data_IF_282531108157
#
_entry.id   IF_282531108157
#
_cell.length_a   1.000
_cell.length_b   1.000
_cell.length_c   1.000
_cell.angle_alpha   90.00
_cell.angle_beta   90.00
_cell.angle_gamma   90.00
#
_symmetry.space_group_name_H-M   'P 1'
#
loop_
_entity.id
_entity.type
_entity.pdbx_description
1 polymer ?
#
# COMPACT_ATOMS: atom_id res chain seq x y z
N UNK A 1 -17.61 -69.70 47.05
CA UNK A 1 -17.36 -70.76 45.80
C UNK A 1 -18.37 -70.48 44.69
N UNK A 2 -18.69 -69.92 43.71
CA UNK A 2 -17.14 -69.57 42.90
C UNK A 2 -18.69 -68.66 41.93
N UNK A 3 -18.14 -67.76 40.91
CA UNK A 3 -16.27 -67.13 40.97
C UNK A 3 -16.70 -65.85 39.77
N UNK A 4 -16.02 -64.64 40.60
CA UNK A 4 -15.38 -63.63 39.45
C UNK A 4 -15.38 -63.81 38.52
N UNK A 5 -15.86 -63.80 36.97
CA UNK A 5 -14.65 -63.99 35.43
C UNK A 5 -15.18 -63.20 34.30
N UNK A 6 -14.41 -61.78 34.34
CA UNK A 6 -13.98 -61.40 33.49
C UNK A 6 -14.68 -61.06 32.62
N UNK A 7 -14.98 -59.46 32.75
CA UNK A 7 -14.97 -58.15 31.56
C UNK A 7 -13.50 -58.73 30.64
N UNK A 8 -13.68 -58.62 29.57
CA UNK A 8 -12.95 -58.53 28.65
C UNK A 8 -13.32 -59.25 27.12
N UNK A 9 -14.89 -57.96 26.38
CA UNK A 9 -14.97 -58.23 25.00
C UNK A 9 -13.92 -57.62 24.59
N UNK A 10 -12.93 -58.37 23.38
CA UNK A 10 -11.63 -58.05 23.10
C UNK A 10 -12.88 -57.41 21.79
N UNK A 11 -12.21 -56.08 21.21
CA UNK A 11 -13.62 -55.70 20.56
C UNK A 11 -13.12 -56.54 18.62
N UNK A 12 -13.89 -56.61 18.00
CA UNK A 12 -13.82 -57.57 16.84
C UNK A 12 -13.09 -56.31 15.64
N UNK A 13 -12.11 -57.25 15.06
CA UNK A 13 -10.80 -57.09 14.33
C UNK A 13 -11.75 -56.03 12.98
N UNK A 14 -12.33 -56.31 12.91
CA UNK A 14 -12.94 -56.43 11.71
C UNK A 14 -13.86 -54.90 11.90
N UNK A 15 -14.13 -54.53 12.63
CA UNK A 15 -14.67 -52.81 13.12
C UNK A 15 -14.07 -52.08 14.12
N UNK A 16 -12.85 -52.60 14.05
CA UNK A 16 -11.42 -51.90 14.73
C UNK A 16 -10.66 -51.57 13.13
N UNK A 17 -10.67 -52.41 11.88
CA UNK A 17 -10.33 -52.25 10.37
C UNK A 17 -11.29 -50.55 10.01
N UNK A 18 -12.58 -51.02 10.07
CA UNK A 18 -13.64 -49.81 9.50
C UNK A 18 -13.49 -48.67 10.20
N UNK A 19 -13.06 -48.38 11.98
CA UNK A 19 -12.70 -47.19 12.53
C UNK A 19 -11.64 -46.08 12.21
N UNK A 20 -10.32 -47.63 12.15
CA UNK A 20 -9.67 -46.87 11.26
C UNK A 20 -9.04 -46.53 10.11
N UNK A 21 -9.46 -47.14 8.95
CA UNK A 21 -10.11 -46.59 7.70
C UNK A 21 -10.99 -45.07 7.73
N UNK A 22 -11.76 -45.11 8.12
CA UNK A 22 -12.75 -43.53 8.46
C UNK A 22 -12.12 -42.65 9.11
N UNK A 23 -11.12 -42.97 10.21
CA UNK A 23 -10.31 -42.15 11.08
C UNK A 23 -8.84 -41.40 10.04
N UNK A 24 -8.47 -42.22 8.90
CA UNK A 24 -7.41 -42.25 8.17
C UNK A 24 -8.27 -40.94 7.04
N UNK A 25 -9.46 -41.62 6.45
CA UNK A 25 -10.40 -40.62 5.53
C UNK A 25 -10.55 -39.23 5.88
N UNK A 26 -10.63 -39.06 7.05
CA UNK A 26 -10.93 -38.06 7.79
C UNK A 26 -10.08 -36.90 7.73
N UNK A 27 -8.54 -38.19 8.33
CA UNK A 27 -7.34 -37.02 8.67
C UNK A 27 -7.20 -36.51 7.51
N UNK A 28 -7.52 -37.12 5.98
CA UNK A 28 -6.90 -37.03 4.60
C UNK A 28 -7.77 -36.05 4.45
N UNK A 29 -9.23 -36.17 4.41
CA UNK A 29 -10.32 -34.96 3.96
C UNK A 29 -9.46 -33.69 5.15
N UNK A 30 -9.50 -33.84 6.22
CA UNK A 30 -8.95 -32.75 6.91
C UNK A 30 -7.65 -31.99 6.03
N UNK A 31 -6.83 -32.76 6.02
CA UNK A 31 -5.29 -32.35 5.23
C UNK A 31 -5.86 -31.84 4.00
N UNK A 32 -5.98 -32.42 3.27
CA UNK A 32 -6.14 -31.91 1.58
C UNK A 32 -7.01 -30.44 1.80
N UNK A 33 -8.60 -30.49 3.10
CA UNK A 33 -9.10 -28.95 2.86
C UNK A 33 -8.20 -27.73 3.39
N UNK A 34 -7.00 -28.65 4.75
CA UNK A 34 -6.43 -27.33 5.20
C UNK A 34 -5.52 -26.86 3.98
N UNK A 35 -4.69 -27.60 3.04
CA UNK A 35 -3.47 -27.30 2.18
C UNK A 35 -4.13 -26.64 1.05
N UNK A 36 -5.52 -26.89 0.29
CA UNK A 36 -6.34 -26.22 -0.69
C UNK A 36 -6.56 -24.98 0.22
N UNK A 37 -7.34 -24.36 0.85
CA UNK A 37 -7.09 -23.68 2.02
C UNK A 37 -5.82 -22.46 2.18
N UNK A 38 -5.14 -22.79 2.96
CA UNK A 38 -3.73 -22.25 2.92
C UNK A 38 -2.84 -22.07 1.58
N UNK A 39 -2.44 -22.79 0.92
CA UNK A 39 -1.91 -22.16 0.00
C UNK A 39 -2.96 -22.06 -1.92
N UNK A 40 -3.48 -22.41 -1.85
CA UNK A 40 -4.82 -21.63 -2.70
C UNK A 40 -5.74 -20.63 -2.36
N UNK A 41 -6.28 -21.20 -1.34
CA UNK A 41 -7.88 -20.21 -1.56
C UNK A 41 -7.16 -19.21 -0.34
N UNK A 42 -6.24 -18.82 0.32
CA UNK A 42 -6.03 -17.93 0.60
C UNK A 42 -4.94 -17.12 0.24
N UNK A 43 -3.86 -17.32 0.08
CA UNK A 43 -3.23 -16.58 -1.44
C UNK A 43 -4.08 -16.03 -2.23
N UNK A 44 -5.18 -16.67 -2.60
CA UNK A 44 -6.06 -15.75 -4.05
C UNK A 44 -7.00 -15.05 -3.25
N UNK A 45 -7.18 -14.78 -2.40
CA UNK A 45 -7.69 -13.71 -1.35
C UNK A 45 -6.97 -12.36 -0.68
N UNK A 46 -5.77 -12.81 -0.66
CA UNK A 46 -5.16 -11.66 -0.30
C UNK A 46 -4.43 -11.16 -1.45
N UNK A 47 -4.12 -11.13 -2.43
CA UNK A 47 -3.19 -11.19 -3.35
C UNK A 47 -4.21 -10.47 -4.66
N UNK A 48 -3.87 -10.07 -5.36
CA UNK A 48 -4.17 -9.67 -6.65
C UNK A 48 -3.80 -8.43 -7.25
N UNK A 49 -3.43 -8.60 -8.52
CA UNK A 49 -2.49 -7.65 -9.38
C UNK A 49 -2.90 -7.23 -10.92
N UNK A 50 -4.25 -7.79 -11.22
CA UNK A 50 -4.64 -8.39 -12.58
C UNK A 50 -4.36 -7.21 -13.60
N UNK A 51 -4.49 -5.68 -13.18
CA UNK A 51 -4.16 -4.23 -13.72
C UNK A 51 -2.74 -3.92 -13.42
N UNK A 52 -1.80 -4.63 -12.92
CA UNK A 52 -0.28 -4.34 -12.94
C UNK A 52 0.72 -5.32 -12.56
N UNK A 53 0.25 -6.60 -13.84
CA UNK A 53 1.24 -7.81 -13.09
C UNK A 53 2.43 -7.41 -12.81
N UNK A 54 3.45 -6.79 -13.65
CA UNK A 54 4.32 -6.18 -13.31
C UNK A 54 5.28 -5.55 -12.33
N UNK A 55 3.95 -5.75 -11.36
CA UNK A 55 3.98 -5.20 -9.52
C UNK A 55 4.33 -5.90 -8.93
N UNK A 56 3.27 -7.61 -8.93
CA UNK A 56 3.55 -8.52 -8.22
C UNK A 56 4.90 -8.87 -7.49
N UNK A 57 5.86 -8.83 -7.85
CA UNK A 57 7.39 -9.00 -7.63
C UNK A 57 7.99 -8.26 -6.64
N UNK A 58 7.44 -7.15 -6.49
CA UNK A 58 7.93 -5.93 -6.12
C UNK A 58 7.69 -5.80 -4.54
N UNK A 59 8.80 -5.30 -3.59
CA UNK A 59 8.38 -4.95 -2.78
C UNK A 59 7.46 -3.92 -1.99
N UNK A 60 6.19 -3.53 -1.09
CA UNK A 60 5.47 -2.64 -1.24
C UNK A 60 6.12 -1.71 -0.44
N UNK A 61 7.81 -1.61 0.45
CA UNK A 61 8.08 -0.81 1.10
C UNK A 61 9.29 -0.15 1.06
N UNK A 62 9.48 0.79 1.54
CA UNK A 62 10.63 1.76 1.13
C UNK A 62 11.54 1.47 2.23
N UNK A 63 13.16 1.84 2.26
CA UNK A 63 13.55 1.50 3.42
C UNK A 63 15.00 2.59 3.59
N UNK A 64 15.24 3.03 4.78
CA UNK A 64 15.94 4.26 5.00
C UNK A 64 17.64 3.40 4.60
N UNK A 65 18.37 4.57 4.61
CA UNK A 65 19.58 4.19 4.39
C UNK A 65 20.24 2.67 5.23
N UNK A 66 19.71 2.58 6.17
CA UNK A 66 20.42 1.58 7.05
C UNK A 66 19.59 0.41 6.79
N UNK A 67 18.78 -0.02 5.92
CA UNK A 67 17.86 -0.96 5.68
C UNK A 67 16.58 -1.09 6.75
N UNK A 68 16.51 0.07 7.27
CA UNK A 68 14.90 -0.24 8.39
C UNK A 68 13.82 0.05 7.19
N UNK A 69 13.11 -0.97 7.24
CA UNK A 69 11.33 -0.56 6.76
C UNK A 69 11.26 1.00 7.26
N UNK A 70 11.19 1.50 5.73
CA UNK A 70 10.16 2.93 5.60
C UNK A 70 8.90 3.08 5.86
N UNK A 71 8.47 3.79 5.03
CA UNK A 71 6.81 4.16 4.65
C UNK A 71 6.22 3.45 3.75
N UNK A 72 5.51 2.55 3.80
CA UNK A 72 4.76 1.89 2.99
C UNK A 72 4.52 2.33 2.02
N UNK A 73 4.06 1.56 0.02
CA UNK A 73 3.74 2.19 -0.64
C UNK A 73 2.09 2.02 -0.58
N UNK A 74 1.58 3.30 -0.54
CA UNK A 74 0.27 2.93 -0.70
C UNK A 74 -0.62 3.85 -2.04
N UNK A 75 0.17 4.38 -2.96
CA UNK A 75 -0.41 4.64 -3.84
C UNK A 75 0.55 4.74 -4.92
N UNK A 76 -0.23 4.25 -5.95
CA UNK A 76 0.20 4.50 -7.80
C UNK A 76 -0.13 5.18 -8.58
N UNK A 77 0.73 5.79 -9.72
CA UNK A 77 0.51 6.54 -11.00
C UNK A 77 0.41 6.14 -12.48
N UNK A 78 -0.13 6.15 -13.20
CA UNK A 78 0.39 5.62 -14.59
C UNK A 78 0.06 6.79 -15.32
N UNK A 79 1.36 6.97 -16.15
CA UNK A 79 1.40 8.07 -16.60
C UNK A 79 2.98 8.24 -17.32
N UNK A 80 3.29 9.29 -17.81
CA UNK A 80 4.99 9.69 -18.26
C UNK A 80 4.94 10.88 -16.75
N UNK A 81 6.24 11.46 -16.65
CA UNK A 81 6.98 12.56 -15.87
C UNK A 81 6.20 13.82 -16.08
N UNK A 82 5.73 13.69 -17.17
CA UNK A 82 4.96 15.34 -17.56
C UNK A 82 3.67 15.35 -17.30
N UNK A 83 3.21 14.14 -17.16
CA UNK A 83 1.35 13.81 -16.68
C UNK A 83 1.60 14.09 -15.06
N UNK A 84 2.56 13.30 -14.84
CA UNK A 84 2.65 13.21 -13.07
C UNK A 84 2.90 14.48 -12.61
N UNK A 85 3.88 15.30 -13.14
CA UNK A 85 4.09 17.01 -12.44
C UNK A 85 3.15 17.60 -12.93
N UNK A 86 2.26 17.56 -14.09
CA UNK A 86 0.90 18.52 -14.19
C UNK A 86 -0.15 17.94 -13.37
N UNK A 87 -0.22 16.93 -12.98
CA UNK A 87 -1.50 16.05 -12.55
C UNK A 87 -1.35 16.89 -10.88
N UNK A 88 0.02 16.55 -10.29
CA UNK A 88 -0.08 17.00 -9.00
C UNK A 88 -0.07 18.40 -8.81
N UNK A 89 0.45 19.32 -9.68
CA UNK A 89 0.43 20.85 -9.88
C UNK A 89 -0.98 21.09 -9.83
N UNK A 90 -2.05 20.87 -11.00
CA UNK A 90 -3.65 20.70 -10.86
C UNK A 90 -4.06 20.37 -9.80
N UNK A 91 -3.58 19.35 -8.89
CA UNK A 91 -4.05 19.33 -7.57
C UNK A 91 -3.38 19.94 -6.38
N UNK A 92 -3.19 21.06 -6.75
CA UNK A 92 -2.62 22.23 -5.65
C UNK A 92 -1.39 21.22 -4.19
N UNK A 93 -0.31 20.09 -5.20
CA UNK A 93 0.59 19.75 -4.99
C UNK A 93 1.99 20.43 -5.54
N UNK A 94 2.93 20.47 -4.69
CA UNK A 94 3.93 21.38 -4.91
C UNK A 94 5.10 20.67 -4.80
N UNK A 95 5.85 20.93 -5.44
CA UNK A 95 7.65 20.31 -5.45
C UNK A 95 8.56 20.23 -3.86
N UNK A 96 8.28 19.02 -3.46
CA UNK A 96 8.96 19.00 -1.96
C UNK A 96 10.80 19.35 -1.70
N UNK A 97 11.65 18.96 -3.19
CA UNK A 97 12.55 19.19 -3.38
C UNK A 97 12.99 19.94 -4.60
N UNK A 98 13.41 21.19 -4.73
CA UNK A 98 14.18 21.92 -6.21
C UNK A 98 14.71 21.05 -6.87
N UNK A 99 15.86 20.53 -6.10
CA UNK A 99 16.46 19.62 -7.02
C UNK A 99 16.48 18.05 -7.61
N UNK A 100 14.84 17.66 -7.31
CA UNK A 100 14.97 16.60 -7.99
C UNK A 100 13.92 16.76 -9.30
N UNK A 101 13.36 18.07 -8.65
CA UNK A 101 12.52 19.11 -10.36
C UNK A 101 14.23 19.48 -11.56
N UNK A 102 15.30 19.89 -10.93
CA UNK A 102 15.88 20.46 -11.52
C UNK A 102 16.60 19.20 -12.84
N UNK A 103 16.65 17.91 -12.37
CA UNK A 103 17.16 16.56 -12.49
C UNK A 103 15.96 16.40 -13.66
N UNK A 104 14.49 16.42 -13.60
CA UNK A 104 13.67 15.97 -13.65
C UNK A 104 12.70 16.31 -14.90
N UNK A 105 12.52 17.60 -15.01
CA UNK A 105 11.62 18.86 -15.39
C UNK A 105 12.85 20.13 -16.14
N UNK A 106 12.78 19.63 -17.60
CA UNK A 106 13.00 20.66 -18.36
C UNK A 106 12.08 21.84 -19.07
N UNK A 107 10.81 21.43 -18.81
CA UNK A 107 10.00 21.92 -19.89
C UNK A 107 8.58 22.73 -19.12
N UNK A 108 8.34 22.79 -17.95
CA UNK A 108 7.06 23.19 -17.22
C UNK A 108 8.34 24.92 -16.29
N UNK A 109 8.58 25.31 -17.70
CA UNK A 109 9.52 26.35 -17.03
C UNK A 109 8.38 27.33 -16.16
N UNK A 110 9.01 28.31 -15.15
CA UNK A 110 8.68 29.20 -14.55
C UNK A 110 7.76 29.49 -13.08
N UNK A 111 7.06 28.31 -13.14
CA UNK A 111 6.12 28.26 -12.30
C UNK A 111 6.57 27.24 -10.99
N UNK A 112 7.26 26.43 -10.90
CA UNK A 112 7.34 25.79 -9.92
C UNK A 112 8.53 25.72 -9.20
N UNK A 113 9.65 26.92 -9.16
CA UNK A 113 10.82 26.68 -8.95
C UNK A 113 10.71 28.08 -7.79
N UNK A 114 9.73 28.83 -7.56
CA UNK A 114 9.33 30.34 -7.38
C UNK A 114 8.82 29.65 -5.43
N UNK A 115 9.41 28.74 -5.09
CA UNK A 115 9.21 28.46 -3.70
C UNK A 115 10.72 28.02 -2.90
N UNK A 116 11.08 29.23 -2.21
CA UNK A 116 12.13 28.96 -1.14
C UNK A 116 11.97 27.82 -0.20
N UNK A 117 12.18 26.53 -0.20
CA UNK A 117 12.43 25.62 0.90
C UNK A 117 13.58 26.35 1.60
N UNK A 118 12.45 26.29 3.24
CA UNK A 118 13.61 26.36 4.49
C UNK A 118 13.85 25.03 4.76
N UNK A 119 15.39 24.93 5.33
CA UNK A 119 15.67 23.38 5.92
C UNK A 119 14.79 22.68 6.96
N UNK A 120 14.56 21.50 6.79
CA UNK A 120 14.84 20.28 7.31
C UNK A 120 15.38 19.20 6.83
N UNK A 121 16.05 18.25 7.09
CA UNK A 121 16.65 17.43 6.92
C UNK A 121 15.36 16.06 6.49
N UNK A 122 14.93 15.76 5.68
CA UNK A 122 14.05 14.81 5.31
C UNK A 122 15.00 13.75 5.16
N UNK A 123 15.23 12.77 6.08
CA UNK A 123 15.22 11.48 6.06
C UNK A 123 15.18 10.23 4.48
N UNK A 124 15.90 10.92 3.71
CA UNK A 124 15.60 10.11 2.71
C UNK A 124 15.07 8.35 2.59
N UNK A 125 14.22 7.90 2.09
CA UNK A 125 13.81 6.98 2.02
C UNK A 125 14.59 6.15 0.66
N UNK A 126 14.17 4.99 0.36
CA UNK A 126 15.08 4.46 -0.78
C UNK A 126 14.08 3.18 -0.91
N UNK A 127 14.07 3.17 -2.13
CA UNK A 127 13.07 2.31 -3.22
C UNK A 127 14.11 1.51 -3.43
N UNK A 128 14.20 0.17 -3.90
CA UNK A 128 15.44 -0.93 -4.56
C UNK A 128 17.19 -0.27 -4.65
N UNK A 129 17.13 0.02 -3.37
CA UNK A 129 18.52 0.79 -3.62
C UNK A 129 18.80 2.17 -4.17
N UNK A 130 17.77 3.22 -4.37
CA UNK A 130 17.08 4.22 -5.49
C UNK A 130 16.37 5.29 -4.67
N UNK A 131 16.78 6.50 -4.78
CA UNK A 131 16.24 7.56 -3.81
C UNK A 131 14.85 7.67 -4.82
N UNK A 132 14.05 8.38 -3.99
CA UNK A 132 12.72 9.07 -4.61
C UNK A 132 13.22 9.70 -6.62
N UNK A 133 12.18 9.40 -6.81
CA UNK A 133 11.97 10.27 -8.56
C UNK A 133 11.84 11.96 -8.28
N UNK A 134 10.53 11.73 -7.80
CA UNK A 134 9.97 13.01 -7.09
C UNK A 134 9.42 13.16 -6.06
N UNK A 135 9.09 13.75 -5.57
CA UNK A 135 8.39 14.59 -4.50
C UNK A 135 7.41 15.96 -4.02
N UNK A 136 6.52 15.49 -3.88
CA UNK A 136 5.82 16.94 -3.70
C UNK A 136 5.15 16.85 -1.98
N UNK A 137 4.35 17.91 -2.15
CA UNK A 137 4.13 18.19 -0.19
C UNK A 137 2.55 19.06 -1.13
N UNK A 138 1.97 19.04 0.01
CA UNK A 138 0.25 20.03 -0.07
C UNK A 138 0.79 20.75 1.74
N UNK A 139 0.75 22.06 2.03
CA UNK A 139 0.68 22.61 3.32
C UNK A 139 -0.91 22.24 3.98
N UNK A 140 -0.54 21.92 5.09
CA UNK A 140 -1.81 21.68 5.91
C UNK A 140 -1.97 23.17 7.09
N UNK A 141 -2.94 24.29 6.51
CA UNK A 141 -3.14 25.38 7.50
C UNK A 141 -2.14 26.47 6.98
N UNK A 142 -1.46 27.48 8.39
CA UNK A 142 -0.51 27.67 7.87
C UNK A 142 0.59 27.41 8.72
N UNK A 143 0.82 26.54 9.49
CA UNK A 143 2.16 25.58 10.08
C UNK A 143 2.67 25.06 9.03
N UNK A 144 4.27 25.34 9.18
CA UNK A 144 4.95 24.70 8.37
C UNK A 144 5.45 23.04 9.03
N UNK A 145 5.04 22.80 10.01
CA UNK A 145 5.39 21.64 10.59
C UNK A 145 4.64 20.80 10.07
N UNK A 146 2.97 20.95 9.48
CA UNK A 146 2.22 20.07 9.24
C UNK A 146 2.03 20.21 7.54
N UNK A 147 2.44 19.04 7.03
CA UNK A 147 2.23 19.28 5.25
C UNK A 147 1.96 17.65 5.19
N UNK A 148 1.16 17.50 3.88
CA UNK A 148 1.00 16.43 3.39
C UNK A 148 1.57 16.00 2.19
N UNK A 149 2.27 14.74 2.19
CA UNK A 149 3.24 14.73 1.53
C UNK A 149 3.76 13.21 0.35
N UNK A 150 4.19 13.21 -0.35
CA UNK A 150 4.30 12.36 -1.39
C UNK A 150 5.60 11.76 -2.00
N UNK A 151 6.24 10.63 -1.90
CA UNK A 151 7.22 10.53 -3.02
C UNK A 151 7.49 9.45 -3.67
N UNK A 152 7.16 9.83 -5.54
CA UNK A 152 7.49 8.70 -6.16
C UNK A 152 8.43 8.02 -6.66
N UNK A 153 8.56 6.67 -6.93
CA UNK A 153 9.01 6.09 -7.72
C UNK A 153 8.34 5.74 -8.78
N UNK A 154 9.66 5.85 -10.04
CA UNK A 154 9.11 5.16 -11.66
C UNK A 154 9.74 3.58 -11.39
N UNK A 155 8.76 2.95 -11.33
CA UNK A 155 8.88 0.90 -10.68
C UNK A 155 9.01 0.44 -12.39
N UNK A 156 8.13 0.80 -12.86
CA UNK A 156 7.89 0.09 -14.14
C UNK A 156 7.79 1.12 -15.89
N UNK A 157 9.29 1.07 -17.05
CA UNK A 157 8.79 2.15 -17.95
C UNK A 157 7.24 1.69 -18.52
N UNK A 158 6.79 0.44 -18.81
CA UNK A 158 5.80 0.02 -19.23
C UNK A 158 4.86 -1.03 -18.50
N UNK A 159 3.42 -0.41 -18.01
CA UNK A 159 2.53 -1.36 -17.27
C UNK A 159 1.52 -2.17 -18.72
N UNK A 160 0.53 -2.55 -17.84
CA UNK A 160 -0.19 -3.14 -18.67
C UNK A 160 -1.12 -2.16 -19.47
N UNK A 161 -1.06 -0.80 -18.88
CA UNK A 161 -1.53 0.54 -19.68
C UNK A 161 -0.40 0.82 -21.01
N UNK A 162 0.72 0.52 -21.33
CA UNK A 162 1.58 0.66 -21.91
C UNK A 162 2.22 2.34 -21.45
N UNK A 163 2.15 2.14 -20.80
CA UNK A 163 2.64 3.57 -20.42
C UNK A 163 3.53 3.02 -18.52
N UNK A 164 4.37 4.45 -18.56
CA UNK A 164 5.31 4.05 -16.92
C UNK A 164 4.30 3.99 -15.77
N UNK A 165 4.85 3.17 -15.06
CA UNK A 165 3.87 2.98 -13.31
C UNK A 165 5.41 3.51 -12.64
N UNK A 166 4.37 4.74 -11.40
CA UNK A 166 5.11 4.72 -10.44
C UNK A 166 4.50 4.48 -9.12
N UNK A 167 4.67 4.03 -8.13
CA UNK A 167 4.41 3.61 -6.79
C UNK A 167 4.77 4.48 -6.23
N UNK A 168 4.29 4.80 -5.37
CA UNK A 168 4.38 6.26 -4.03
C UNK A 168 3.89 5.60 -2.22
N UNK A 169 4.65 6.69 -1.78
CA UNK A 169 4.10 6.44 -0.78
C UNK A 169 3.84 8.09 -0.04
N UNK A 170 2.76 8.06 0.58
CA UNK A 170 2.06 9.33 0.92
C UNK A 170 1.77 9.18 1.77
N UNK A 171 2.26 10.64 2.87
CA UNK A 171 2.14 10.78 4.36
C UNK A 171 1.78 11.79 5.01
N UNK A 172 1.09 11.92 5.97
CA UNK A 172 1.23 13.57 6.89
C UNK A 172 2.10 13.72 7.66
N UNK A 173 3.09 14.64 7.11
CA UNK A 173 3.70 15.08 8.40
C UNK A 173 3.27 16.13 9.73
N UNK A 174 2.99 15.81 10.89
CA UNK A 174 2.27 15.88 11.55
C UNK A 174 3.01 16.93 12.83
N UNK A 175 4.13 17.15 12.79
CA UNK A 175 5.58 17.49 13.66
C UNK A 175 6.58 17.04 13.07
N UNK A 176 7.50 18.11 13.72
CA UNK A 176 9.17 17.56 13.39
C UNK A 176 9.02 17.12 15.05
N UNK A 177 9.97 16.14 15.03
CA UNK A 177 10.56 15.51 16.14
C UNK A 177 12.18 14.78 15.98
N UNK A 178 12.05 13.81 16.72
CA UNK A 178 13.17 12.64 17.14
C UNK A 178 12.98 11.15 16.87
N UNK A 179 13.54 10.46 15.75
CA UNK A 179 13.39 9.75 15.59
C UNK A 179 13.94 8.30 16.57
N UNK A 180 12.44 7.39 16.85
CA UNK A 180 12.59 6.46 18.32
C UNK A 180 13.90 5.58 17.72
N UNK A 181 14.26 5.08 16.64
CA UNK A 181 15.15 4.08 16.42
C UNK A 181 16.59 4.84 16.48
N UNK A 182 16.78 6.22 16.11
CA UNK A 182 18.56 6.14 15.55
C UNK A 182 18.42 7.96 16.69
N UNK A 183 17.71 8.80 17.12
CA UNK A 183 17.95 9.76 17.79
C UNK A 183 18.11 11.13 16.84
N UNK A 184 18.20 10.98 15.89
CA UNK A 184 18.00 12.13 14.91
C UNK A 184 16.49 12.83 14.31
N UNK A 185 17.19 13.91 14.35
CA UNK A 185 15.82 14.93 13.78
C UNK A 185 15.46 14.35 12.67
N UNK A 186 13.87 13.98 13.06
CA UNK A 186 13.15 13.59 11.79
C UNK A 186 11.58 14.24 11.44
N UNK A 187 10.95 14.06 10.79
CA UNK A 187 9.53 14.45 11.27
C UNK A 187 8.63 13.24 11.51
N UNK A 188 7.90 13.31 12.43
CA UNK A 188 6.62 12.20 12.75
C UNK A 188 5.72 12.77 11.81
N UNK A 189 5.45 11.04 11.30
CA UNK A 189 3.96 10.83 10.62
C UNK A 189 2.87 10.75 11.10
N UNK A 190 1.27 11.36 10.38
CA UNK A 190 0.20 10.51 11.45
C UNK A 190 0.08 9.04 11.25
N UNK A 191 -0.48 8.53 12.03
CA UNK A 191 -0.61 7.20 11.89
C UNK A 191 -1.99 6.23 10.75
N UNK A 192 -2.71 7.13 10.10
CA UNK A 192 -3.68 6.88 9.55
C UNK A 192 -3.07 6.89 7.77
N UNK A 193 -2.34 5.75 6.87
CA UNK A 193 -2.19 5.98 5.87
C UNK A 193 -3.30 6.19 4.59
N UNK A 194 -4.30 5.59 5.00
CA UNK A 194 -5.34 5.23 3.94
C UNK A 194 -6.34 6.67 3.55
N UNK A 195 -6.10 7.68 5.16
CA UNK A 195 -6.82 9.25 5.16
C UNK A 195 -5.73 9.55 4.19
N UNK A 196 -4.59 10.12 3.98
CA UNK A 196 -3.57 10.43 3.22
C UNK A 196 -3.77 10.06 1.69
N UNK A 197 -3.73 8.68 1.45
CA UNK A 197 -4.03 7.84 0.07
C UNK A 197 -5.33 8.47 0.16
N UNK A 198 -6.57 8.39 0.72
CA UNK A 198 -7.95 9.51 0.15
C UNK A 198 -7.76 10.41 -0.38
N UNK A 199 -7.06 11.30 0.51
CA UNK A 199 -6.63 12.84 0.59
C UNK A 199 -5.68 13.09 -0.88
N UNK A 200 -4.62 12.39 -1.61
CA UNK A 200 -4.36 12.57 -2.73
C UNK A 200 -5.06 12.02 -3.66
N UNK A 201 -5.57 10.70 -3.49
CA UNK A 201 -6.25 10.32 -5.00
C UNK A 201 -7.49 11.18 -5.15
N UNK A 202 -7.97 11.77 -4.20
CA UNK A 202 -9.39 13.07 -4.33
C UNK A 202 -8.98 13.80 -4.96
N UNK A 203 -7.90 14.48 -4.22
CA UNK A 203 -7.54 15.75 -5.12
C UNK A 203 -6.98 15.99 -6.67
N UNK A 204 -6.17 14.31 -7.06
CA UNK A 204 -6.48 14.33 -8.30
C UNK A 204 -7.18 14.29 -9.12
N UNK A 205 -8.34 13.56 -8.46
CA UNK A 205 -9.73 13.15 -9.01
C UNK A 205 -10.37 14.76 -9.42
N UNK A 206 -10.63 15.54 -7.94
CA UNK A 206 -11.00 16.90 -8.03
C UNK A 206 -10.63 17.81 -9.46
N UNK A 207 -9.19 17.33 -9.02
CA UNK A 207 -8.33 18.19 -10.36
C UNK A 207 -8.93 17.82 -12.09
N UNK A 208 -9.67 16.48 -12.08
CA UNK A 208 -9.59 16.07 -13.32
C UNK A 208 -8.97 15.56 -13.89
N UNK A 209 -7.76 14.72 -13.27
CA UNK A 209 -6.30 14.67 -13.51
C UNK A 209 -6.27 13.27 -14.13
N UNK A 210 -7.56 12.58 -13.44
CA UNK A 210 -7.29 10.73 -12.90
C UNK A 210 -8.57 10.47 -14.27
N UNK A 211 -8.07 9.60 -14.81
CA UNK A 211 -9.68 8.77 -15.84
C UNK A 211 -9.24 7.44 -15.51
N UNK A 212 -8.79 6.99 -14.62
CA UNK A 212 -9.19 5.72 -13.91
C UNK A 212 -8.48 5.26 -12.70
N UNK A 213 -8.96 4.77 -11.75
CA UNK A 213 -8.73 4.06 -10.79
C UNK A 213 -8.88 2.77 -10.12
N UNK A 214 -7.77 2.08 -9.48
CA UNK A 214 -8.48 1.18 -8.80
C UNK A 214 -7.41 0.67 -8.46
N UNK A 215 -7.31 -0.35 -7.48
CA UNK A 215 -6.57 -1.05 -6.54
C UNK A 215 -5.63 -2.41 -7.12
N UNK A 216 -4.15 -2.37 -6.40
CA UNK A 216 -3.76 -3.21 -6.47
C UNK A 216 -2.58 -3.84 -4.99
N UNK A 217 -2.39 -4.76 -4.79
CA UNK A 217 -2.05 -5.87 -3.43
C UNK A 217 -0.98 -4.60 -3.14
N UNK A 218 -1.07 -4.06 -1.70
CA UNK A 218 0.32 -3.49 -1.21
C UNK A 218 0.83 -4.07 -0.44
N UNK A 219 1.47 -3.71 1.27
CA UNK A 219 1.32 -4.45 2.44
C UNK A 219 0.59 -5.76 3.04
N UNK A 220 -0.47 -5.13 2.55
CA UNK A 220 -1.93 -5.92 3.49
C UNK A 220 -2.11 -5.32 4.51
N UNK A 221 -2.98 -5.80 4.84
CA UNK A 221 -3.71 -5.01 6.09
C UNK A 221 -2.64 -5.19 7.52
N UNK A 222 -2.53 -3.52 8.08
CA UNK A 222 -1.54 -3.91 9.09
C UNK A 222 -2.32 -2.60 10.05
N UNK A 223 -2.03 -3.17 11.81
CA UNK A 223 -2.78 -2.18 12.53
C UNK A 223 -1.96 -1.28 13.40
N UNK A 224 -0.24 -1.92 13.39
CA UNK A 224 0.53 -1.06 14.58
C UNK A 224 1.94 -1.55 13.73
N UNK A 225 1.86 -1.17 11.83
CA UNK A 225 3.15 -1.24 11.36
C UNK A 225 3.99 0.00 12.15
N UNK A 226 5.34 -0.16 11.75
CA UNK A 226 6.37 1.35 11.79
C UNK A 226 7.27 1.38 10.59
N UNK A 227 7.23 2.49 10.92
CA UNK A 227 8.02 3.39 9.53
C UNK A 227 9.22 3.73 10.25
N UNK A 228 10.42 3.90 9.28
CA UNK A 228 12.04 4.45 9.49
C UNK A 228 12.42 4.83 10.43
N UNK A 229 11.52 6.23 11.02
CA UNK A 229 10.97 6.72 12.38
C UNK A 229 11.22 6.32 13.55
N UNK A 230 10.47 5.11 13.60
CA UNK A 230 9.49 4.26 14.36
C UNK A 230 8.13 5.11 15.00
N UNK A 231 7.68 5.79 13.66
CA UNK A 231 5.88 5.82 14.41
C UNK A 231 5.15 5.03 14.06
N UNK A 232 4.37 4.50 15.09
CA UNK A 232 2.96 4.23 13.71
C UNK A 232 1.80 4.21 13.10
N UNK A 233 2.05 3.73 12.36
CA UNK A 233 0.82 3.43 10.92
C UNK A 233 -0.23 2.65 11.05
N UNK A 234 -1.27 2.44 10.35
CA UNK A 234 -1.99 1.58 9.88
C UNK A 234 -2.57 1.83 8.39
N UNK A 235 -3.38 0.49 7.93
CA UNK A 235 -3.18 1.10 6.46
C UNK A 235 -4.28 -0.59 6.34
N UNK A 236 -5.37 -0.31 5.55
CA UNK A 236 -6.34 -1.89 4.73
C UNK A 236 -5.31 -2.30 3.97
N UNK A 237 -3.78 -1.77 4.01
CA UNK A 237 -2.68 -2.54 3.10
C UNK A 237 -2.55 -2.44 1.83
N UNK A 238 -3.67 -1.66 1.04
CA UNK A 238 -3.50 -1.65 -0.94
C UNK A 238 -3.19 -0.26 -0.89
N UNK A 239 -3.18 -0.68 -2.51
CA UNK A 239 -2.38 0.63 -3.39
C UNK A 239 -3.91 1.40 -4.26
N UNK A 240 -3.94 2.44 -3.86
CA UNK A 240 -4.52 2.98 -4.91
C UNK A 240 -3.69 3.36 -6.30
N UNK A 241 -3.97 2.68 -7.62
CA UNK A 241 -3.42 3.42 -8.79
C UNK A 241 -4.09 3.73 -9.48
N UNK A 242 -4.31 5.24 -10.03
CA UNK A 242 -4.28 6.17 -10.79
C UNK A 242 -3.99 6.44 -12.14
N UNK A 243 -5.25 6.39 -13.00
CA UNK A 243 -4.42 6.37 -14.58
C UNK A 243 -4.72 7.93 -14.69
N UNK A 244 -3.81 8.63 -14.98
CA UNK A 244 -3.57 9.99 -15.36
C UNK A 244 -4.14 9.96 -16.52
N UNK A 245 -4.70 11.45 -16.77
CA UNK A 245 -5.11 11.95 -17.87
C UNK A 245 -3.28 12.46 -19.26
N UNK A 246 -3.35 12.48 -20.01
CA UNK A 246 -2.46 12.27 -21.27
C UNK A 246 -2.21 13.99 -21.71
N UNK A 247 -0.63 14.43 -21.34
CA UNK A 247 -0.68 15.89 -21.78
C UNK A 247 -1.13 17.31 -21.35
N UNK A 248 -1.63 16.44 -19.83
CA UNK A 248 -2.81 17.36 -19.22
C UNK A 248 -3.83 18.16 -19.45
N UNK A 249 -4.35 17.21 -20.28
CA UNK A 249 -5.64 17.38 -21.17
C UNK A 249 -6.60 17.56 -19.66
N UNK A 250 -7.15 17.92 -19.08
CA UNK A 250 -8.39 17.76 -17.99
C UNK A 250 -9.35 16.78 -18.73
N UNK A 251 -9.97 15.93 -17.53
CA UNK A 251 -11.03 14.82 -17.68
C UNK A 251 -12.19 15.67 -17.29
N UNK A 252 -13.23 15.57 -17.86
CA UNK A 252 -14.39 16.55 -17.43
C UNK A 252 -15.45 15.76 -17.00
N UNK A 253 -15.33 14.36 -17.20
CA UNK A 253 -16.02 12.75 -16.77
C UNK A 253 -15.84 11.86 -15.54
N UNK A 254 -16.99 11.20 -15.18
CA UNK A 254 -16.40 10.71 -14.22
C UNK A 254 -15.22 9.77 -13.96
N UNK A 255 -14.89 9.47 -13.18
CA UNK A 255 -13.11 8.32 -13.03
C UNK A 255 -14.20 6.79 -12.94
N UNK A 256 -13.56 6.57 -13.96
CA UNK A 256 -13.76 4.71 -14.17
C UNK A 256 -13.10 3.99 -13.44
N UNK A 257 -13.64 3.85 -12.48
CA UNK A 257 -13.48 2.68 -11.34
C UNK A 257 -13.65 1.35 -11.32
N UNK A 258 -12.24 0.69 -11.69
CA UNK A 258 -12.21 -0.54 -12.21
C UNK A 258 -12.11 -1.78 -11.07
N UNK A 259 -13.16 -2.26 -10.79
CA UNK A 259 -13.52 -3.07 -9.72
C UNK A 259 -12.26 -4.09 -9.28
N UNK A 260 -11.91 -4.17 -7.87
CA UNK A 260 -11.14 -5.58 -7.48
C UNK A 260 -12.26 -6.64 -7.46
N UNK A 261 -11.27 -7.66 -7.49
CA UNK A 261 -11.94 -8.82 -7.39
C UNK A 261 -12.96 -9.33 -6.03
N UNK A 262 -13.59 -9.86 -5.95
CA UNK A 262 -14.78 -9.43 -5.29
C UNK A 262 -14.05 -10.05 -4.07
N UNK A 263 -13.58 -10.56 -3.60
CA UNK A 263 -13.02 -11.38 -1.91
C UNK A 263 -12.06 -9.99 -1.93
N UNK A 264 -11.14 -9.45 -2.54
CA UNK A 264 -11.00 -8.17 -1.97
C UNK A 264 -11.72 -6.85 -1.19
N UNK A 265 -12.74 -6.84 -2.35
CA UNK A 265 -14.07 -6.16 -1.68
C UNK A 265 -14.35 -6.56 -0.40
N UNK A 266 -14.67 -7.57 -0.22
CA UNK A 266 -15.27 -8.20 0.88
C UNK A 266 -14.10 -7.96 1.99
N UNK A 267 -12.81 -8.80 2.16
CA UNK A 267 -11.65 -7.88 2.79
C UNK A 267 -11.67 -6.96 3.10
N UNK A 268 -11.36 -5.10 2.20
CA UNK A 268 -11.94 -4.22 2.55
C UNK A 268 -13.37 -3.54 2.98
N UNK A 269 -14.31 -4.39 3.12
CA UNK A 269 -15.51 -3.91 3.58
C UNK A 269 -15.39 -4.36 4.99
N UNK A 270 -14.35 -5.69 5.77
CA UNK A 270 -14.14 -5.93 7.00
C UNK A 270 -13.08 -4.76 7.73
N UNK A 271 -12.39 -4.93 6.84
CA UNK A 271 -11.77 -3.58 7.25
C UNK A 271 -11.88 -2.14 7.94
N UNK A 272 -12.86 -2.23 6.77
CA UNK A 272 -13.26 -0.33 7.51
C UNK A 272 -14.58 -0.69 8.00
N UNK A 273 -14.58 -2.28 8.38
CA UNK A 273 -15.94 -1.94 9.92
C UNK A 273 -14.96 -2.37 11.51
N UNK A 274 -14.06 -2.70 10.53
CA UNK A 274 -13.19 -2.77 11.97
C UNK A 274 -12.98 -1.66 12.63
N UNK A 275 -12.28 -0.87 11.63
CA UNK A 275 -11.76 0.29 11.86
C UNK A 275 -12.86 1.19 12.73
N UNK A 276 -13.95 1.42 12.21
CA UNK A 276 -14.77 2.62 12.47
C UNK A 276 -15.55 1.37 13.75
N UNK A 277 -15.37 0.44 13.78
CA UNK A 277 -15.74 -0.10 15.51
C UNK A 277 -15.09 0.28 16.94
N UNK A 278 -13.49 0.32 16.23
CA UNK A 278 -12.37 0.87 17.01
C UNK A 278 -12.02 2.25 17.40
N UNK A 279 -13.02 3.17 16.22
CA UNK A 279 -12.83 4.56 15.97
C UNK A 279 -10.98 4.97 15.59
N UNK A 280 -10.82 4.48 14.67
CA UNK A 280 -10.27 4.83 13.84
C UNK A 280 -10.53 4.92 12.45
#
# INVERSE_FOLDING_TARGET
>A
MDAQADINANPDPARRRGRLRRAQLLLLLVLTTYLLVAYLLLPAFWTHYEHQKGLASLPMVTRTAQGIPGDPMNIGLIGDVRDVVCAMHQAGWYPADPVTLRSSIAIVGSVLLDRPYKDAPVSSLFYLGRREDLAFEKPVGSSADRRNHVRFWKVLDQGEEKRPVWLGAATLDRSVGISHYTGAVTHHIAADLDEERALLAGDLESAGMVTAKYQVTGIGPTFDGRNGGGDLYFTDGEIWVLRLVEACSRHDGPVERIPSPAMTEFKDQVWHAVMQAIGK
#
